data_IF_940479784945
#
_entry.id   IF_940479784945
#
_cell.length_a   1.000
_cell.length_b   1.000
_cell.length_c   1.000
_cell.angle_alpha   90.00
_cell.angle_beta   90.00
_cell.angle_gamma   90.00
#
_symmetry.space_group_name_H-M   'P 1'
#
loop_
_entity.id
_entity.type
_entity.pdbx_description
1 polymer ?
#
# COMPACT_ATOMS: atom_id res chain seq x y z
N UNK A 1 13.14 5.58 -10.81
CA UNK A 1 12.07 6.32 -10.05
C UNK A 1 10.57 6.08 -10.12
N UNK A 2 9.49 5.30 -9.93
CA UNK A 2 8.48 5.11 -10.34
C UNK A 2 7.49 6.90 -10.31
N UNK A 3 7.00 7.14 -11.30
CA UNK A 3 6.14 8.60 -11.65
C UNK A 3 5.50 7.97 -10.19
N UNK A 4 5.01 9.06 -9.68
CA UNK A 4 4.02 9.12 -8.41
C UNK A 4 2.60 9.18 -9.09
N UNK A 5 2.36 10.09 -10.28
CA UNK A 5 1.47 10.28 -11.00
C UNK A 5 0.51 8.68 -11.51
N UNK A 6 1.67 7.99 -12.56
CA UNK A 6 1.23 7.13 -12.90
C UNK A 6 0.96 6.00 -12.12
N UNK A 7 1.51 5.64 -10.92
CA UNK A 7 0.74 4.73 -9.65
C UNK A 7 -0.26 5.18 -9.02
N UNK A 8 -0.37 6.51 -8.72
CA UNK A 8 -1.70 6.96 -8.42
C UNK A 8 -2.71 6.50 -9.18
N UNK A 9 -2.50 7.36 -10.38
CA UNK A 9 -3.50 6.45 -11.90
C UNK A 9 -3.81 4.69 -11.87
N UNK A 10 -2.91 4.07 -11.35
CA UNK A 10 -3.27 3.06 -11.41
C UNK A 10 -3.25 1.93 -10.37
N UNK A 11 -3.56 2.89 -9.05
CA UNK A 11 -3.42 2.09 -7.94
C UNK A 11 -5.23 1.52 -7.78
N UNK A 12 -5.35 0.71 -6.76
CA UNK A 12 -6.38 -0.21 -6.77
C UNK A 12 -7.63 0.72 -5.53
N UNK A 13 -6.75 1.30 -4.78
CA UNK A 13 -7.26 2.22 -3.53
C UNK A 13 -6.42 3.19 -3.07
N UNK A 14 -6.90 4.35 -2.78
CA UNK A 14 -6.11 5.92 -2.09
C UNK A 14 -6.50 5.76 -0.41
N UNK A 15 -5.48 5.63 0.54
CA UNK A 15 -6.40 6.19 1.25
C UNK A 15 -5.03 7.11 2.01
N UNK A 16 -5.76 8.01 2.75
CA UNK A 16 -4.93 9.62 3.38
C UNK A 16 -3.44 9.36 2.80
N UNK A 17 -3.55 9.06 1.46
CA UNK A 17 -2.22 9.79 0.91
C UNK A 17 -1.01 8.28 0.26
N UNK A 18 -1.32 7.27 0.68
CA UNK A 18 -1.35 6.20 0.35
C UNK A 18 -1.89 5.27 -0.14
N UNK A 19 -1.61 4.78 -1.69
CA UNK A 19 -2.03 4.12 -2.56
C UNK A 19 -1.77 2.50 -2.47
N UNK A 20 -2.25 1.92 -2.96
CA UNK A 20 -2.62 0.15 -2.10
C UNK A 20 -2.91 -0.65 -4.07
N UNK A 21 -1.87 -1.10 -4.11
CA UNK A 21 -2.10 -2.02 -5.86
C UNK A 21 -2.37 -3.41 -5.13
N UNK A 22 -2.93 -4.30 -5.73
CA UNK A 22 -3.09 -5.57 -5.40
C UNK A 22 -2.43 -5.78 -6.62
N UNK A 23 -1.99 -7.31 -6.61
CA UNK A 23 -0.66 -7.96 -7.53
C UNK A 23 -0.51 -9.30 -6.95
N UNK A 24 -1.39 -9.71 -7.54
CA UNK A 24 -1.46 -11.34 -7.32
C UNK A 24 -1.50 -11.79 -6.22
N UNK A 25 -0.66 -12.31 -5.20
CA UNK A 25 -0.99 -12.27 -3.75
C UNK A 25 -0.64 -11.33 -2.58
N UNK A 26 -0.19 -10.63 -3.42
CA UNK A 26 0.78 -9.21 -2.50
C UNK A 26 -0.31 -7.66 -2.95
N UNK A 27 -0.04 -6.85 -2.08
CA UNK A 27 -0.50 -5.59 -2.39
C UNK A 27 0.97 -4.33 -2.14
N UNK A 28 1.00 -4.14 -3.06
CA UNK A 28 2.14 -2.72 -2.65
C UNK A 28 1.62 -1.64 -2.47
N UNK A 29 2.52 -0.46 -1.27
CA UNK A 29 2.12 0.42 -0.58
C UNK A 29 2.58 1.79 -0.50
N UNK A 30 2.43 2.80 -1.32
CA UNK A 30 3.09 3.15 -1.91
C UNK A 30 3.15 5.10 -0.85
N UNK A 31 3.81 5.64 -0.04
CA UNK A 31 3.33 6.67 0.78
C UNK A 31 3.50 7.61 -0.84
N UNK A 32 2.18 8.90 -1.26
CA UNK A 32 2.68 9.67 -2.17
C UNK A 32 2.90 10.81 -1.91
N UNK A 33 3.13 10.67 -0.29
CA UNK A 33 3.71 11.56 0.07
C UNK A 33 5.34 11.90 0.29
N UNK A 34 5.75 10.58 0.36
CA UNK A 34 7.46 10.69 0.46
C UNK A 34 7.30 9.17 -0.39
N UNK A 35 7.79 9.18 -1.65
CA UNK A 35 8.02 8.08 -2.76
C UNK A 35 8.77 7.43 -1.90
N UNK A 36 9.72 7.49 -1.26
CA UNK A 36 11.21 6.42 -0.76
C UNK A 36 10.16 5.63 0.71
N UNK A 37 9.31 6.01 0.86
CA UNK A 37 8.71 4.87 2.20
C UNK A 37 7.68 4.29 1.14
N UNK A 38 7.97 2.82 1.29
CA UNK A 38 6.98 1.61 0.60
C UNK A 38 6.82 0.31 1.15
N UNK A 39 5.85 -0.03 0.74
CA UNK A 39 5.61 -1.51 1.18
C UNK A 39 5.44 -2.72 0.31
N UNK A 40 5.52 -4.08 0.89
CA UNK A 40 4.98 -4.68 -0.15
C UNK A 40 4.39 -5.81 1.20
N UNK A 41 2.83 -6.05 1.48
CA UNK A 41 2.17 -7.14 2.36
C UNK A 41 2.05 -7.73 1.89
N UNK A 42 1.44 -8.92 2.23
CA UNK A 42 1.08 -10.20 1.74
C UNK A 42 -0.65 -10.06 1.72
N UNK A 43 -1.20 -10.79 1.24
CA UNK A 43 -2.72 -11.30 1.35
C UNK A 43 -3.09 -11.11 2.65
N UNK A 44 -2.72 -11.51 3.08
CA UNK A 44 -2.82 -11.55 5.42
C UNK A 44 -2.47 -10.50 5.58
N UNK A 45 -1.84 -9.23 5.27
CA UNK A 45 -1.37 -8.36 5.90
C UNK A 45 -0.05 -8.12 6.36
N UNK A 46 0.54 -9.32 6.21
CA UNK A 46 1.79 -9.34 6.76
C UNK A 46 2.86 -8.87 5.77
N UNK A 47 4.12 -8.28 6.66
CA UNK A 47 4.98 -7.35 6.06
C UNK A 47 5.68 -8.37 5.35
N UNK A 48 6.15 -8.41 3.37
CA UNK A 48 7.13 -8.71 3.20
C UNK A 48 8.31 -8.48 3.00
N UNK A 49 8.20 -6.90 2.15
CA UNK A 49 9.22 -6.03 2.32
C UNK A 49 9.18 -4.35 2.40
N UNK A 50 10.04 -3.95 3.02
CA UNK A 50 9.58 -2.51 3.37
C UNK A 50 10.49 -1.55 3.38
N UNK A 51 10.49 -0.12 3.03
CA UNK A 51 11.60 0.89 3.36
C UNK A 51 10.96 1.94 4.94
N UNK A 52 9.64 1.05 5.32
CA UNK A 52 8.78 2.52 6.10
C UNK A 52 9.39 1.79 7.40
N UNK A 53 9.65 2.76 8.56
CA UNK A 53 9.39 2.37 9.84
C UNK A 53 7.92 1.87 10.31
N UNK A 54 8.42 1.03 11.70
CA UNK A 54 7.29 0.53 12.88
C UNK A 54 6.15 1.00 12.76
N UNK A 55 6.14 2.61 12.77
CA UNK A 55 5.06 3.21 13.11
C UNK A 55 4.34 3.68 11.96
N UNK A 56 5.07 4.17 11.16
CA UNK A 56 4.36 3.58 9.48
C UNK A 56 3.62 2.45 9.09
N UNK A 57 4.44 1.49 9.46
CA UNK A 57 3.66 0.43 8.98
C UNK A 57 2.78 0.42 9.36
N UNK A 58 2.58 0.12 10.87
CA UNK A 58 1.39 -0.06 12.09
C UNK A 58 0.24 0.86 11.21
N UNK A 59 0.11 1.53 10.85
CA UNK A 59 -0.58 2.70 10.27
C UNK A 59 -0.70 2.07 9.16
N UNK A 60 -0.23 1.71 8.04
CA UNK A 60 -0.34 1.26 6.58
C UNK A 60 -1.48 0.16 6.70
N UNK A 61 -1.10 -0.96 7.91
CA UNK A 61 -1.40 -2.38 7.68
C UNK A 61 -2.73 -2.32 8.87
N UNK A 62 -3.07 -1.04 9.46
CA UNK A 62 -4.39 -0.32 9.92
C UNK A 62 -5.14 0.00 8.80
N UNK A 63 -4.46 0.60 7.89
CA UNK A 63 -5.18 1.19 6.77
C UNK A 63 -6.08 -0.16 5.97
N UNK A 64 -4.71 -0.83 5.41
CA UNK A 64 -5.08 -2.37 4.98
C UNK A 64 -6.65 -2.88 5.18
N UNK A 65 -6.19 -3.53 6.89
CA UNK A 65 -7.15 -4.02 7.47
C UNK A 65 -8.72 -3.30 7.32
N UNK A 66 -8.66 -2.37 7.48
CA UNK A 66 -9.99 -1.96 7.55
C UNK A 66 -10.78 -1.57 6.08
N UNK A 67 -9.83 -1.64 4.82
CA UNK A 67 -10.10 -1.45 3.31
C UNK A 67 -9.85 -2.50 3.02
N UNK A 68 -9.95 -3.47 3.54
CA UNK A 68 -8.93 -4.83 2.84
C UNK A 68 -10.23 -5.33 2.06
N UNK A 69 -11.35 -5.48 2.51
CA UNK A 69 -12.80 -5.93 1.63
C UNK A 69 -13.18 -4.90 -0.07
N UNK A 70 -12.66 -3.78 0.19
CA UNK A 70 -12.66 -2.89 -0.87
C UNK A 70 -11.55 -3.38 -1.87
N UNK A 71 -10.56 -3.84 -1.93
CA UNK A 71 -9.44 -4.42 -2.12
C UNK A 71 -9.94 -5.53 -3.19
N UNK A 72 -10.49 -6.52 -2.16
CA UNK A 72 -10.59 -7.66 -2.84
C UNK A 72 -12.00 -7.56 -3.99
N UNK A 73 -12.81 -6.58 -3.92
CA UNK A 73 -13.79 -6.55 -4.70
C UNK A 73 -13.50 -5.85 -5.82
N UNK A 74 -12.19 -5.18 -6.28
CA UNK A 74 -12.08 -4.61 -6.93
C UNK A 74 -11.48 -5.40 -8.24
#
# INVERSE_FOLDING_TARGET
MPDILSVADHADMIVNGYAFSKRNDSVRVLNLNNPASACVLSADGKVLETTMDDIELAIVQDYYSRNRKHLEES
#
